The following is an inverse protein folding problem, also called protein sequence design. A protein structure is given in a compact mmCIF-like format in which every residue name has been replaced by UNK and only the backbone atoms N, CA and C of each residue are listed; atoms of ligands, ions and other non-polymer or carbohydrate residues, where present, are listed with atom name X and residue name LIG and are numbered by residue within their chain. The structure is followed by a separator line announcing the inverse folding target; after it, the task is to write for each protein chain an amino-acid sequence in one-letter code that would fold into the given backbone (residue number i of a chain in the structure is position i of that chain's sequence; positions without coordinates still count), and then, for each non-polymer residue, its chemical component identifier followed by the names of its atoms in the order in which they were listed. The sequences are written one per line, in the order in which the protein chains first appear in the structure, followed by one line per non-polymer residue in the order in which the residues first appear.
data_IF_176761720056
#
_entry.id   IF_176761720056
#
_cell.length_a   1.000
_cell.length_b   1.000
_cell.length_c   1.000
_cell.angle_alpha   90.00
_cell.angle_beta   90.00
_cell.angle_gamma   90.00
#
_symmetry.space_group_name_H-M   'P 1'
#
loop_
_entity.id
_entity.type
_entity.pdbx_description
1 polymer ?
#
# COMPACT_ATOMS: atom_id res chain seq x y z
N UNK A 1 -0.07 -8.17 -21.85
CA UNK A 1 -1.04 -6.86 -21.84
C UNK A 1 -1.49 -6.77 -20.17
N UNK A 2 -1.06 -5.48 -19.65
CA UNK A 2 -1.26 -4.75 -18.47
C UNK A 2 -3.28 -4.80 -18.35
N UNK A 3 -3.33 -5.66 -18.06
CA UNK A 3 -4.88 -5.14 -17.88
C UNK A 3 -5.29 -3.68 -16.88
N UNK A 4 -5.22 -2.95 -17.39
CA UNK A 4 -5.07 -1.67 -16.64
C UNK A 4 -6.73 -1.70 -16.20
N UNK A 5 -6.70 -1.74 -14.61
CA UNK A 5 -8.19 -1.51 -13.91
C UNK A 5 -8.13 -2.64 -13.05
N UNK A 6 -7.34 -4.08 -13.07
CA UNK A 6 -7.46 -4.57 -11.95
C UNK A 6 -6.47 -4.11 -10.83
N UNK A 7 -7.43 -4.50 -9.45
CA UNK A 7 -7.01 -4.53 -8.38
C UNK A 7 -6.61 -5.87 -7.58
N UNK A 8 -5.23 -5.72 -6.84
CA UNK A 8 -5.22 -6.94 -6.24
C UNK A 8 -5.98 -6.81 -4.78
N UNK A 9 -5.68 -6.08 -3.50
CA UNK A 9 -6.84 -5.42 -2.93
C UNK A 9 -7.31 -4.21 -2.49
N UNK A 10 -8.18 -3.90 -2.55
CA UNK A 10 -9.06 -2.70 -2.69
C UNK A 10 -9.88 -2.48 -1.26
N UNK A 11 -9.22 -1.49 -0.30
CA UNK A 11 -10.01 -0.65 0.92
C UNK A 11 -10.83 0.19 0.02
N UNK A 12 -11.97 0.21 0.17
CA UNK A 12 -12.89 0.91 -0.48
C UNK A 12 -13.69 1.80 0.71
N UNK A 13 -14.08 3.26 0.31
CA UNK A 13 -15.07 4.15 0.91
C UNK A 13 -14.35 4.20 2.09
N UNK A 14 -12.90 5.01 2.62
CA UNK A 14 -12.32 4.81 4.11
C UNK A 14 -12.73 3.62 4.93
N UNK A 15 -12.21 2.41 4.48
CA UNK A 15 -12.07 1.22 5.03
C UNK A 15 -11.31 1.21 6.03
N UNK A 16 -10.88 0.79 7.30
CA UNK A 16 -9.80 1.21 8.51
C UNK A 16 -9.63 0.32 8.97
N UNK A 17 -8.18 -0.01 8.96
CA UNK A 17 -7.27 -0.89 10.55
C UNK A 17 -6.46 -2.54 9.70
N UNK A 18 -6.75 -2.68 8.37
CA UNK A 18 -6.52 -4.17 7.81
C UNK A 18 -4.83 -4.12 7.69
N UNK A 19 -4.39 -5.18 7.84
CA UNK A 19 -3.04 -5.03 7.37
C UNK A 19 -2.96 -6.08 5.62
N UNK A 20 -1.81 -5.74 5.45
CA UNK A 20 -1.53 -6.06 4.31
C UNK A 20 -0.37 -6.49 4.26
N UNK A 21 0.50 -7.90 4.62
CA UNK A 21 1.51 -8.65 4.98
C UNK A 21 2.39 -9.75 3.98
N UNK A 22 3.43 -10.06 3.85
CA UNK A 22 3.78 -10.68 3.09
C UNK A 22 2.71 -11.68 2.00
N UNK A 23 2.57 -10.46 1.00
CA UNK A 23 1.78 -10.96 -0.30
C UNK A 23 2.76 -10.68 -1.22
N UNK A 24 2.41 -11.63 -2.50
CA UNK A 24 2.90 -10.89 -3.78
C UNK A 24 2.02 -10.65 -4.82
N UNK A 25 1.89 -9.61 -5.61
CA UNK A 25 1.15 -8.65 -6.18
C UNK A 25 2.06 -8.54 -7.87
N UNK A 26 1.41 -9.69 -8.72
CA UNK A 26 2.14 -9.76 -9.73
C UNK A 26 1.64 -9.21 -10.87
N UNK A 27 1.63 -7.96 -11.63
CA UNK A 27 1.37 -8.17 -13.51
C UNK A 27 -0.27 -7.17 -13.11
N UNK A 28 -0.35 -6.73 -12.33
CA UNK A 28 -1.74 -6.06 -11.68
C UNK A 28 -1.37 -4.67 -12.20
N UNK A 29 -2.78 -4.12 -12.33
CA UNK A 29 -3.03 -2.43 -12.41
C UNK A 29 -2.43 -1.80 -11.28
N UNK A 30 -3.35 -2.14 -10.46
CA UNK A 30 -2.31 -1.80 -8.74
C UNK A 30 -2.73 -2.82 -7.81
N UNK A 31 -1.46 -2.91 -7.24
CA UNK A 31 -1.60 -4.15 -6.35
C UNK A 31 -2.22 -3.92 -5.40
N UNK A 32 -2.12 -2.67 -4.14
CA UNK A 32 -2.97 -2.25 -3.07
C UNK A 32 -3.11 -1.03 -3.35
N UNK A 33 -4.96 -1.01 -3.33
CA UNK A 33 -6.01 0.54 -3.33
C UNK A 33 -6.21 1.03 -1.91
N UNK A 34 -5.59 1.99 -1.18
CA UNK A 34 -6.33 2.43 -0.30
C UNK A 34 -7.09 3.36 -0.55
N UNK A 35 -8.73 3.27 -0.75
CA UNK A 35 -9.45 4.73 -0.96
C UNK A 35 -9.65 5.41 0.54
N UNK A 36 -9.04 6.21 0.27
CA UNK A 36 -9.17 7.52 1.92
C UNK A 36 -9.19 6.99 2.62
N UNK A 37 -8.79 5.65 3.25
CA UNK A 37 -8.59 4.97 4.75
C UNK A 37 -7.44 5.05 5.21
N UNK A 38 -7.54 4.51 6.60
CA UNK A 38 -6.69 4.87 7.62
C UNK A 38 -6.14 3.71 8.32
N UNK A 39 -5.02 3.36 9.11
CA UNK A 39 -4.24 2.73 9.63
C UNK A 39 -3.95 1.41 9.01
N UNK A 40 -3.86 1.12 8.16
CA UNK A 40 -3.48 -0.19 6.60
C UNK A 40 -2.02 -0.29 6.63
N UNK A 41 -1.52 -1.04 7.87
CA UNK A 41 0.07 -1.31 7.54
C UNK A 41 0.18 -2.31 5.93
N UNK A 42 0.71 -1.65 4.92
CA UNK A 42 1.34 -2.45 3.87
C UNK A 42 2.99 -2.49 4.09
N UNK A 43 3.06 -3.93 4.73
CA UNK A 43 4.19 -3.79 5.07
C UNK A 43 4.61 -5.62 4.48
N UNK A 44 6.30 -5.66 3.89
CA UNK A 44 6.94 -6.93 3.80
C UNK A 44 6.31 -7.91 2.44
N UNK A 45 5.72 -6.49 1.36
CA UNK A 45 5.14 -7.51 0.09
C UNK A 45 6.15 -7.38 -0.53
N UNK A 46 5.81 -7.91 -1.82
CA UNK A 46 6.45 -8.16 -3.36
C UNK A 46 5.56 -7.75 -4.04
N UNK A 47 5.64 -6.69 -5.17
CA UNK A 47 5.07 -6.20 -6.11
C UNK A 47 6.03 -6.12 -7.57
N UNK A 48 5.38 -7.30 -8.45
CA UNK A 48 6.12 -7.41 -9.33
C UNK A 48 5.41 -6.71 -10.91
N UNK A 49 6.10 -6.29 -11.49
CA UNK A 49 5.38 -5.72 -12.96
C UNK A 49 3.65 -4.93 -12.83
N UNK A 50 3.68 -4.34 -11.32
CA UNK A 50 2.21 -3.48 -11.23
C UNK A 50 2.44 -2.20 -11.56
N UNK A 51 1.28 -2.00 -12.50
CA UNK A 51 0.88 -0.83 -12.84
C UNK A 51 1.33 0.93 -11.38
N UNK A 52 0.33 0.37 -10.46
CA UNK A 52 1.06 1.12 -9.59
C UNK A 52 1.41 -0.24 -8.42
N UNK A 53 2.48 -0.01 -7.44
CA UNK A 53 2.32 -0.62 -6.35
C UNK A 53 1.64 -0.61 -5.45
N UNK A 54 1.35 0.42 -4.64
CA UNK A 54 0.23 0.96 -3.70
C UNK A 54 -0.18 2.28 -4.30
N UNK A 55 -1.22 2.47 -4.23
CA UNK A 55 -1.81 3.65 -4.64
C UNK A 55 -3.04 4.11 -3.36
N UNK A 56 -2.93 5.39 -3.09
CA UNK A 56 -3.61 6.25 -2.17
C UNK A 56 -4.44 7.23 -2.91
N UNK A 57 -5.92 7.37 -2.18
CA UNK A 57 -6.75 8.60 -2.47
C UNK A 57 -6.75 9.04 -1.31
N UNK A 58 -7.56 10.57 -1.74
CA UNK A 58 -7.81 11.43 -0.83
C UNK A 58 -10.14 11.73 -0.72
N UNK A 59 -9.88 11.17 -0.95
CA UNK A 59 -11.75 10.63 -1.09
C UNK A 59 -12.67 10.75 0.07
N UNK A 60 -12.02 10.53 1.27
CA UNK A 60 -12.34 11.15 2.55
C UNK A 60 -12.15 12.93 3.16
N UNK A 61 -11.39 13.66 1.99
CA UNK A 61 -11.14 14.97 1.97
C UNK A 61 -11.76 15.70 1.49
N UNK A 62 -12.26 14.95 -0.23
CA UNK A 62 -12.62 15.52 -1.33
C UNK A 62 -14.05 15.38 -1.73
N UNK A 63 -14.66 14.22 -1.23
CA UNK A 63 -15.72 13.81 -1.97
C UNK A 63 -16.83 14.15 -0.65
N UNK A 64 -17.85 15.22 -1.30
CA UNK A 64 -18.80 15.84 -0.96
C UNK A 64 -19.64 14.90 0.20
N UNK A 65 -20.14 13.69 -0.24
CA UNK A 65 -20.62 12.63 0.45
C UNK A 65 -20.37 12.17 2.13
N UNK A 66 -18.77 12.68 2.18
CA UNK A 66 -17.93 12.50 3.33
C UNK A 66 -18.25 13.88 4.52
N UNK A 67 -19.07 14.80 4.07
CA UNK A 67 -19.28 16.00 4.82
C UNK A 67 -20.31 16.19 5.43
N UNK A 68 -19.89 16.62 6.89
CA UNK A 68 -20.97 16.32 8.14
C UNK A 68 -22.56 16.81 7.74
N UNK A 69 -23.44 17.31 6.67
CA UNK A 69 -24.32 17.72 6.05
C UNK A 69 -24.53 17.18 5.05
N UNK A 70 -23.76 15.76 4.65
CA UNK A 70 -24.32 15.12 3.14
C UNK A 70 -25.46 13.98 3.99
N UNK A 71 -26.71 14.02 3.19
CA UNK A 71 -27.67 13.50 3.52
C UNK A 71 -27.54 11.80 3.30
N UNK A 72 -26.87 11.20 3.10
CA UNK A 72 -26.45 9.66 2.98
C UNK A 72 -25.20 9.49 3.78
N UNK A 73 -24.29 10.34 3.49
CA UNK A 73 -23.01 9.70 4.16
C UNK A 73 -22.60 10.78 5.22
N UNK A 74 -23.40 11.33 6.33
CA UNK A 74 -22.49 12.08 7.26
C UNK A 74 -21.77 10.98 8.34
N UNK A 75 -20.19 11.16 7.43
CA UNK A 75 -19.05 10.04 8.32
C UNK A 75 -19.07 10.21 10.12
N UNK A 76 -19.48 11.31 10.84
CA UNK A 76 -19.16 11.93 12.19
C UNK A 76 -20.53 11.31 12.76
N UNK A 77 -21.66 11.62 12.11
CA UNK A 77 -22.84 11.33 12.75
C UNK A 77 -22.72 9.03 13.28
N UNK A 78 -22.65 8.78 11.76
CA UNK A 78 -22.42 7.15 11.39
C UNK A 78 -21.38 6.71 12.82
N UNK A 79 -20.05 7.44 13.25
CA UNK A 79 -19.67 7.14 14.16
C UNK A 79 -20.51 7.17 15.18
N UNK A 80 -21.15 8.15 15.70
CA UNK A 80 -21.58 8.33 17.02
C UNK A 80 -22.86 7.45 17.06
N UNK A 81 -23.39 7.00 16.13
CA UNK A 81 -23.87 5.73 16.39
C UNK A 81 -23.88 4.24 16.54
N UNK A 82 -22.58 4.31 16.17
CA UNK A 82 -21.84 2.62 16.24
C UNK A 82 -20.95 2.91 18.13
N UNK A 83 -21.41 4.14 18.67
CA UNK A 83 -20.66 4.24 20.35
C UNK A 83 -19.33 4.03 19.99
N UNK A 84 -18.30 4.35 18.89
CA UNK A 84 -17.20 4.01 18.85
C UNK A 84 -16.11 3.77 19.94
N UNK A 85 -16.39 5.33 21.02
CA UNK A 85 -15.78 5.69 21.59
C UNK A 85 -15.78 4.59 23.17
N UNK A 86 -16.92 3.68 23.15
CA UNK A 86 -16.97 2.50 24.21
C UNK A 86 -16.57 1.37 23.60
N UNK A 87 -16.53 0.01 24.71
CA UNK A 87 -16.49 -1.41 23.95
C UNK A 87 -17.23 -1.60 23.42
N UNK A 88 -17.21 -2.58 22.63
CA UNK A 88 -16.01 -3.33 22.57
C UNK A 88 -14.97 -2.09 21.69
N UNK A 89 -15.25 -1.54 20.85
CA UNK A 89 -14.48 -0.89 20.03
C UNK A 89 -13.06 0.17 20.28
N UNK A 90 -13.39 0.42 21.53
CA UNK A 90 -12.39 1.56 21.81
C UNK A 90 -11.43 0.35 22.28
N UNK A 91 -11.19 -0.62 22.91
CA UNK A 91 -10.73 -1.49 23.50
C UNK A 91 -10.21 -2.26 22.10
N UNK A 92 -11.07 -2.99 21.39
CA UNK A 92 -10.16 -3.74 19.92
C UNK A 92 -9.96 -2.45 19.38
N UNK A 93 -10.11 -1.44 19.10
CA UNK A 93 -9.62 -0.61 17.85
C UNK A 93 -9.61 1.32 18.96
N UNK A 94 -8.07 1.30 19.34
CA UNK A 94 -7.91 2.55 20.39
C UNK A 94 -7.78 3.34 19.64
N UNK A 95 -7.19 3.13 18.06
CA UNK A 95 -6.88 4.44 17.37
C UNK A 95 -8.83 4.71 16.90
N UNK A 96 -9.86 3.99 16.42
CA UNK A 96 -10.91 4.60 16.42
C UNK A 96 -11.58 5.38 17.20
N UNK A 97 -11.38 5.33 18.49
CA UNK A 97 -11.71 6.07 19.66
C UNK A 97 -11.40 7.47 19.75
N UNK A 98 -10.41 7.97 18.98
CA UNK A 98 -9.82 9.05 19.34
C UNK A 98 -9.97 9.62 17.51
N UNK A 99 -10.23 8.89 16.90
CA UNK A 99 -10.24 9.33 15.33
C UNK A 99 -11.25 10.56 14.93
N UNK A 100 -12.00 11.68 15.52
CA UNK A 100 -12.39 12.95 15.33
C UNK A 100 -11.18 13.65 16.16
N UNK A 101 -10.29 13.23 16.78
CA UNK A 101 -9.43 14.38 17.41
C UNK A 101 -8.68 14.15 16.25
N UNK A 102 -8.38 13.64 15.65
CA UNK A 102 -7.06 13.04 14.99
C UNK A 102 -6.98 13.12 13.36
N UNK A 103 -7.79 14.41 12.76
CA UNK A 103 -7.90 14.36 11.08
C UNK A 103 -8.59 13.60 10.52
N UNK A 104 -10.29 13.32 10.79
CA UNK A 104 -10.53 11.68 10.67
C UNK A 104 -10.76 11.81 9.01
N UNK A 105 -10.91 12.66 8.24
CA UNK A 105 -11.02 12.68 6.64
C UNK A 105 -9.76 12.30 5.87
N UNK A 106 -8.42 12.12 6.51
CA UNK A 106 -7.48 12.26 6.19
C UNK A 106 -6.93 10.51 5.96
N UNK A 107 -6.25 10.20 4.84
CA UNK A 107 -5.95 8.98 4.94
C UNK A 107 -4.30 8.76 5.66
N UNK A 108 -4.26 8.96 6.91
CA UNK A 108 -3.20 9.18 7.89
C UNK A 108 -2.88 7.31 8.69
N UNK A 109 -1.65 6.81 9.06
CA UNK A 109 -1.60 5.84 9.47
C UNK A 109 -1.12 4.73 9.03
N UNK A 110 -0.61 4.82 7.31
CA UNK A 110 -0.58 3.65 6.39
C UNK A 110 0.38 3.88 6.45
N UNK A 111 1.45 2.75 7.57
CA UNK A 111 3.04 2.36 6.96
C UNK A 111 3.25 1.50 5.86
N UNK A 112 4.27 2.14 4.91
CA UNK A 112 4.34 1.38 4.38
C UNK A 112 6.10 1.37 3.95
N UNK A 113 6.63 0.52 4.59
CA UNK A 113 7.51 -0.46 4.87
C UNK A 113 8.14 -1.66 4.68
N UNK A 114 9.25 -1.83 4.11
CA UNK A 114 9.80 -3.21 3.90
C UNK A 114 9.19 -4.12 2.61
N UNK A 115 8.38 -2.87 1.45
CA UNK A 115 7.81 -3.15 0.25
C UNK A 115 8.57 -3.66 -0.32
N UNK A 116 9.10 -5.09 -1.59
CA UNK A 116 10.01 -5.10 -2.74
C UNK A 116 9.24 -4.62 -4.17
N UNK A 117 9.50 -3.92 -4.59
CA UNK A 117 8.79 -3.11 -6.11
C UNK A 117 9.80 -3.77 -7.22
N UNK A 118 9.54 -4.53 -8.13
CA UNK A 118 10.14 -5.02 -9.37
C UNK A 118 9.81 -4.61 -10.64
N UNK A 119 10.18 -3.51 -11.27
CA UNK A 119 9.67 -3.29 -12.51
C UNK A 119 8.57 -2.47 -12.40
N UNK A 120 8.45 -1.19 -11.70
CA UNK A 120 7.15 -1.15 -11.71
C UNK A 120 6.93 -0.47 -12.98
N UNK A 121 5.54 -0.24 -13.61
CA UNK A 121 5.27 0.40 -14.80
C UNK A 121 4.54 1.93 -14.73
N UNK A 122 4.37 2.30 -13.60
CA UNK A 122 3.86 3.57 -13.31
C UNK A 122 4.57 4.34 -12.00
N UNK A 123 4.09 4.09 -11.00
CA UNK A 123 4.83 4.10 -9.20
C UNK A 123 4.82 3.16 -8.26
N UNK A 124 5.51 2.82 -7.50
CA UNK A 124 6.06 2.54 -6.38
C UNK A 124 4.72 2.59 -5.41
N UNK A 125 4.98 3.34 -4.96
CA UNK A 125 3.62 3.88 -4.65
C UNK A 125 2.82 5.68 -4.73
N UNK A 126 2.52 5.47 -5.79
CA UNK A 126 1.33 6.70 -5.84
C UNK A 126 -0.20 6.62 -5.17
N UNK A 127 -0.11 8.40 -4.88
CA UNK A 127 -0.76 9.33 -4.62
C UNK A 127 -1.56 10.41 -4.90
N UNK A 128 -3.05 10.72 -4.96
CA UNK A 128 -3.84 11.84 -5.20
C UNK A 128 -2.73 12.97 -5.05
N UNK A 129 -2.78 14.39 -5.99
CA UNK A 129 -2.27 15.26 -5.10
C UNK A 129 -2.55 15.79 -3.93
N UNK A 130 -3.74 15.90 -3.73
CA UNK A 130 -4.32 16.43 -2.20
C UNK A 130 -3.97 15.31 -1.05
N UNK A 131 -3.47 14.33 -1.03
CA UNK A 131 -2.71 13.84 -0.44
C UNK A 131 -1.41 13.89 -0.05
N UNK A 132 -0.45 14.64 -0.91
CA UNK A 132 0.65 15.15 -0.39
C UNK A 132 0.88 16.36 0.68
N UNK A 133 -0.36 17.15 0.79
CA UNK A 133 -0.76 17.97 1.77
C UNK A 133 -0.69 17.55 3.11
N UNK A 134 -0.64 15.92 3.06
CA UNK A 134 -0.61 15.80 4.14
C UNK A 134 0.31 14.86 4.67
N UNK A 135 1.07 14.22 3.22
CA UNK A 135 1.97 13.25 3.58
C UNK A 135 3.31 13.63 4.49
N UNK A 136 3.52 14.67 5.21
CA UNK A 136 4.17 14.95 6.47
C UNK A 136 3.22 14.62 7.81
N UNK A 137 2.26 14.24 7.78
CA UNK A 137 1.13 13.61 8.75
C UNK A 137 1.10 11.84 8.49
N UNK A 138 1.39 11.46 7.35
CA UNK A 138 1.13 10.02 6.76
C UNK A 138 2.29 9.39 8.05
N UNK A 139 1.81 7.69 7.94
CA UNK A 139 2.64 6.95 8.20
C UNK A 139 3.90 6.55 8.05
N UNK A 140 5.34 5.88 8.83
CA UNK A 140 6.31 6.07 7.70
C UNK A 140 6.30 5.61 6.42
N UNK A 141 6.40 5.99 5.06
CA UNK A 141 7.16 5.53 4.13
C UNK A 141 8.45 5.53 4.56
N UNK A 142 9.19 4.11 4.42
CA UNK A 142 10.23 4.09 4.37
C UNK A 142 10.81 2.76 4.41
N UNK A 143 12.39 2.53 3.98
CA UNK A 143 13.16 1.13 3.82
C UNK A 143 12.12 0.54 2.26
N UNK A 144 11.57 0.68 1.67
CA UNK A 144 11.68 0.17 1.07
C UNK A 144 12.50 -0.19 -0.24
N UNK A 145 12.28 -1.21 -1.16
CA UNK A 145 13.46 -1.50 -2.32
C UNK A 145 12.97 -1.69 -4.12
N UNK A 146 13.18 -0.79 -4.82
CA UNK A 146 12.54 -0.95 -5.83
C UNK A 146 14.00 -1.08 -6.76
N UNK A 147 13.54 -2.39 -8.04
CA UNK A 147 14.43 -2.22 -9.15
C UNK A 147 13.40 -2.18 -10.65
N UNK A 148 14.04 -0.70 -10.88
CA UNK A 148 13.38 0.04 -11.91
C UNK A 148 13.92 -0.54 -12.99
N UNK A 149 13.35 -1.01 -14.17
CA UNK A 149 13.72 -0.69 -16.07
C UNK A 149 14.18 0.40 -15.90
N UNK A 150 15.10 0.26 -17.23
CA UNK A 150 15.88 1.33 -17.89
C UNK A 150 14.82 2.08 -18.15
N UNK A 151 14.70 3.59 -18.04
CA UNK A 151 14.01 4.71 -18.86
C UNK A 151 12.44 4.63 -17.86
N UNK A 152 12.41 4.19 -16.72
CA UNK A 152 11.38 4.56 -16.23
C UNK A 152 11.27 5.37 -15.81
N UNK A 153 9.79 6.33 -16.01
CA UNK A 153 9.41 7.06 -15.59
C UNK A 153 8.15 7.02 -14.77
N UNK A 154 8.42 7.85 -13.24
CA UNK A 154 7.40 7.53 -12.06
C UNK A 154 5.89 8.87 -12.75
N UNK A 155 4.94 8.08 -12.84
CA UNK A 155 3.64 9.11 -13.27
C UNK A 155 3.63 10.12 -12.31
N UNK A 156 4.20 11.32 -12.72
CA UNK A 156 3.77 12.56 -11.82
C UNK A 156 2.72 13.51 -12.46
N UNK A 157 1.23 13.81 -12.64
CA UNK A 157 0.54 14.29 -13.03
C UNK A 157 -0.89 14.72 -12.22
N UNK A 158 -1.22 15.48 -12.57
CA UNK A 158 -2.46 16.12 -11.38
C UNK A 158 -3.10 14.92 -11.01
N UNK A 159 -3.35 13.68 -11.27
CA UNK A 159 -4.29 12.90 -10.53
C UNK A 159 -3.17 11.95 -9.82
N UNK A 160 -1.47 12.07 -10.07
CA UNK A 160 -1.06 11.37 -9.21
C UNK A 160 0.69 11.84 -9.22
N UNK A 161 0.84 11.64 -7.85
CA UNK A 161 2.09 11.87 -7.42
C UNK A 161 2.87 10.55 -7.02
N UNK A 162 4.48 10.23 -7.14
CA UNK A 162 4.91 9.57 -6.68
C UNK A 162 5.25 9.50 -5.05
N UNK A 163 5.18 8.70 -4.32
CA UNK A 163 5.81 8.65 -2.77
C UNK A 163 6.66 7.64 -2.66
N UNK A 164 7.96 7.89 -2.75
CA UNK A 164 9.21 6.69 -2.42
C UNK A 164 10.03 6.92 -1.08
N UNK A 165 10.31 6.09 -0.47
CA UNK A 165 11.15 6.03 0.59
C UNK A 165 11.68 5.02 0.28
N UNK A 166 13.54 4.49 0.43
CA UNK A 166 13.85 3.37 0.20
C UNK A 166 15.28 3.50 -0.89
N UNK A 167 15.90 2.51 -0.91
CA UNK A 167 16.31 2.47 -1.97
C UNK A 167 16.04 2.02 -3.33
N UNK A 168 16.50 2.77 -4.48
CA UNK A 168 16.13 2.35 -5.87
C UNK A 168 17.33 2.17 -6.54
N UNK A 169 17.15 1.05 -7.53
CA UNK A 169 18.08 0.75 -8.32
C UNK A 169 17.43 1.25 -9.59
N UNK A 170 17.99 1.85 -10.43
CA UNK A 170 17.81 2.16 -12.21
C UNK A 170 18.88 2.12 -12.60
N UNK A 171 18.54 1.04 -14.25
CA UNK A 171 19.52 0.65 -15.28
C UNK A 171 20.38 -0.21 -14.73
N UNK A 172 20.26 -0.96 -13.71
CA UNK A 172 20.92 -1.76 -12.95
C UNK A 172 20.87 -3.16 -13.57
N UNK A 173 22.19 -3.70 -13.65
CA UNK A 173 22.65 -4.96 -14.24
C UNK A 173 21.73 -5.60 -13.98
N UNK A 174 21.43 -5.89 -12.14
CA UNK A 174 20.78 -6.62 -11.56
C UNK A 174 19.92 -7.01 -11.80
N UNK A 175 18.83 -8.47 -12.47
CA UNK A 175 17.76 -8.54 -12.32
C UNK A 175 17.17 -9.24 -10.95
N UNK A 176 15.68 -10.23 -10.60
CA UNK A 176 15.00 -10.48 -10.08
C UNK A 176 15.78 -11.69 -9.70
N UNK A 177 16.35 -12.31 -10.28
CA UNK A 177 17.09 -13.64 -9.78
C UNK A 177 17.96 -13.00 -9.37
N UNK A 178 19.20 -12.04 -9.66
CA UNK A 178 20.42 -11.76 -8.54
C UNK A 178 19.64 -11.43 -6.96
N UNK A 179 18.26 -10.47 -7.30
CA UNK A 179 17.74 -10.50 -6.10
C UNK A 179 17.66 -11.50 -5.14
N UNK A 180 17.67 -12.66 -6.13
CA UNK A 180 17.14 -13.84 -5.05
C UNK A 180 15.96 -15.07 -5.41
N UNK A 181 15.00 -14.25 -6.20
CA UNK A 181 13.94 -15.11 -6.96
C UNK A 181 14.21 -15.95 -7.44
N UNK A 182 13.64 -17.14 -6.96
CA UNK A 182 13.48 -18.27 -8.12
C UNK A 182 13.75 -17.89 -9.51
N UNK A 183 12.09 -18.19 -10.49
CA UNK A 183 11.55 -18.06 -11.40
C UNK A 183 10.92 -17.11 -11.65
N UNK A 184 10.50 -15.93 -11.39
CA UNK A 184 9.50 -15.02 -11.22
C UNK A 184 8.50 -14.46 -12.72
N UNK A 185 9.44 -14.63 -13.53
CA UNK A 185 8.95 -14.81 -15.04
C UNK A 185 8.01 -15.42 -15.36
N UNK A 186 8.26 -16.78 -14.62
CA UNK A 186 7.51 -18.17 -14.72
C UNK A 186 6.51 -18.29 -13.25
N UNK A 187 6.49 -16.73 -12.42
CA UNK A 187 5.10 -17.38 -11.72
C UNK A 187 6.00 -18.02 -10.36
N UNK A 188 7.57 -17.70 -10.13
CA UNK A 188 7.74 -18.47 -8.75
C UNK A 188 8.70 -17.56 -8.04
N UNK A 189 8.17 -16.59 -7.50
CA UNK A 189 8.52 -15.59 -6.59
C UNK A 189 9.31 -15.87 -5.16
N UNK A 190 8.78 -17.53 -4.93
CA UNK A 190 10.18 -18.11 -4.09
C UNK A 190 11.68 -17.73 -3.88
N UNK A 191 11.84 -16.71 -2.69
CA UNK A 191 12.93 -16.42 -2.54
C UNK A 191 14.15 -17.95 -2.02
N UNK A 192 15.44 -17.74 -2.64
CA UNK A 192 16.51 -18.60 -2.00
C UNK A 192 16.96 -18.25 -0.64
N UNK A 193 17.65 -18.85 0.10
CA UNK A 193 17.87 -18.61 1.98
C UNK A 193 18.89 -17.46 1.45
N UNK A 194 19.97 -17.43 0.51
CA UNK A 194 20.51 -16.60 0.17
C UNK A 194 20.91 -15.14 -0.19
N UNK A 195 19.24 -15.07 -0.41
CA UNK A 195 19.24 -14.33 -1.44
C UNK A 195 19.39 -12.88 -1.16
N UNK A 196 19.82 -12.16 -1.96
CA UNK A 196 20.76 -10.71 -1.67
C UNK A 196 19.58 -9.41 -0.75
N UNK A 197 18.26 -10.01 -1.78
CA UNK A 197 17.14 -9.16 -0.95
C UNK A 197 17.27 -8.81 0.70
N UNK A 198 17.85 -9.70 1.68
CA UNK A 198 17.21 -10.10 2.19
C UNK A 198 19.12 -9.02 3.57
N UNK A 199 19.71 -8.64 2.62
CA UNK A 199 21.04 -7.83 3.01
C UNK A 199 20.23 -6.52 2.55
N UNK A 200 19.91 -6.10 1.48
CA UNK A 200 19.54 -5.16 0.81
C UNK A 200 18.12 -4.69 1.68
N UNK A 201 17.85 -5.11 2.45
CA UNK A 201 16.38 -5.16 3.00
C UNK A 201 16.51 -6.11 4.05
N UNK A 202 16.83 -5.87 5.28
CA UNK A 202 17.30 -6.67 6.51
C UNK A 202 16.25 -6.97 7.11
N UNK A 203 14.90 -5.88 7.32
CA UNK A 203 13.95 -6.28 7.98
C UNK A 203 12.47 -7.14 6.89
N UNK A 204 12.86 -7.06 5.75
CA UNK A 204 12.15 -7.75 4.58
C UNK A 204 12.32 -9.40 4.97
N UNK A 205 11.71 -10.18 5.84
CA UNK A 205 11.21 -11.13 5.70
C UNK A 205 10.64 -12.37 4.96
N UNK A 206 11.04 -13.59 5.16
CA UNK A 206 10.63 -14.63 4.39
C UNK A 206 8.90 -14.65 4.03
N UNK A 207 8.91 -14.89 3.22
CA UNK A 207 7.36 -15.28 2.74
C UNK A 207 6.81 -16.66 2.68
N UNK A 208 6.28 -17.38 3.26
CA UNK A 208 6.51 -19.00 3.69
C UNK A 208 5.76 -19.34 2.55
N UNK A 209 5.82 -19.75 1.03
CA UNK A 209 5.02 -19.96 0.14
C UNK A 209 3.96 -21.26 0.39
N UNK A 210 5.29 -22.23 0.67
CA UNK A 210 4.72 -23.55 1.07
C UNK A 210 3.88 -23.86 2.19
N UNK A 211 3.07 -23.03 2.91
CA UNK A 211 2.12 -22.48 4.22
C UNK A 211 1.42 -21.20 3.65
N UNK A 212 1.01 -20.81 2.27
CA UNK A 212 -0.10 -19.97 1.97
C UNK A 212 -0.59 -20.91 0.77
N UNK A 213 -2.12 -20.54 0.70
CA UNK A 213 -2.96 -20.92 0.26
C UNK A 213 -4.07 -22.25 1.39
N UNK A 214 -4.97 -22.87 0.13
CA UNK A 214 -5.92 -23.93 0.98
C UNK A 214 -4.58 -25.08 1.07
N UNK A 215 -5.41 -25.68 2.18
CA UNK A 215 -4.33 -27.02 2.29
C UNK A 215 -6.03 -28.26 2.52
N UNK A 216 -5.16 -29.51 2.13
CA UNK A 216 -6.13 -30.37 2.17
C UNK A 216 -6.16 -31.37 3.27
#
# INVERSE_FOLDING_TARGET
SHVMGTVGIYFDDCDCGDAVFGNVFARLGRGVFIGGGRDHPVENNVFYECGNGIQMDARGMVWKKWNTNCATWNFEEQCEKLNYRRPPWSVKYPNLARIMSDHPREPLHNPMRWNVFIHPKQNEIGCFPQVTNVCSRLAPIADNFSLRERGHKPRNDRESVELMSGVVLEDSPMCPVQLGFVDPEKGDFRLRQDASIFRILPRFTWIPFERIGCRD
#
